data_IF_791097500998
#
_entry.id   IF_791097500998
#
_cell.length_a   1.000
_cell.length_b   1.000
_cell.length_c   1.000
_cell.angle_alpha   90.00
_cell.angle_beta   90.00
_cell.angle_gamma   90.00
#
_symmetry.space_group_name_H-M   'P 1'
#
loop_
_entity.id
_entity.type
_entity.pdbx_description
1 polymer ?
#
# COMPACT_ATOMS: atom_id res chain seq x y z
N UNK A 1 -18.23 -8.39 -10.54
CA UNK A 1 -17.15 -8.57 -9.77
C UNK A 1 -15.70 -7.48 -9.99
N UNK A 2 -15.71 -6.79 -9.51
CA UNK A 2 -14.03 -6.39 -9.09
C UNK A 2 -13.20 -6.77 -9.03
N UNK A 3 -11.99 -7.33 -9.48
CA UNK A 3 -10.82 -8.06 -9.43
C UNK A 3 -9.86 -7.07 -8.31
N UNK A 4 -9.57 -7.87 -7.22
CA UNK A 4 -8.96 -7.21 -6.28
C UNK A 4 -7.69 -6.32 -6.71
N UNK A 5 -7.31 -5.03 -6.77
CA UNK A 5 -6.28 -4.47 -7.25
C UNK A 5 -5.21 -5.56 -6.89
N UNK A 6 -4.10 -5.66 -7.20
CA UNK A 6 -2.55 -5.59 -6.20
C UNK A 6 -1.38 -5.13 -7.13
N UNK A 7 -0.71 -4.67 -6.02
CA UNK A 7 0.64 -3.57 -6.30
C UNK A 7 1.69 -3.96 -7.27
N UNK A 8 1.63 -5.40 -7.28
CA UNK A 8 2.76 -6.13 -8.42
C UNK A 8 1.99 -5.53 -9.74
N UNK A 9 0.49 -4.81 -10.05
CA UNK A 9 0.09 -4.59 -11.73
C UNK A 9 -0.06 -3.23 -11.63
N UNK A 10 0.48 -2.16 -10.56
CA UNK A 10 0.30 -0.73 -10.60
C UNK A 10 1.70 -0.64 -11.54
N UNK A 11 1.30 0.41 -12.52
CA UNK A 11 2.72 1.31 -13.13
C UNK A 11 3.28 1.68 -12.55
N UNK A 12 4.81 1.54 -12.41
CA UNK A 12 5.47 2.39 -11.25
C UNK A 12 5.68 3.36 -11.94
N UNK A 13 5.72 5.19 -11.51
CA UNK A 13 6.00 6.07 -12.06
C UNK A 13 7.75 6.46 -11.97
N UNK A 14 8.00 6.01 -10.72
CA UNK A 14 9.19 6.83 -10.50
C UNK A 14 9.75 5.31 -8.95
N UNK A 15 10.85 5.13 -9.26
CA UNK A 15 11.25 4.14 -8.26
C UNK A 15 12.70 4.88 -7.78
N UNK A 16 13.01 4.83 -6.43
CA UNK A 16 14.56 4.73 -6.11
C UNK A 16 15.07 3.96 -4.67
N UNK A 17 15.88 3.22 -5.09
CA UNK A 17 16.54 2.43 -3.83
C UNK A 17 17.16 3.48 -2.54
N UNK A 18 16.75 2.55 -1.23
CA UNK A 18 17.40 3.55 -0.08
C UNK A 18 18.70 3.33 -0.25
N UNK A 19 19.37 4.22 -0.14
CA UNK A 19 20.53 4.89 0.30
C UNK A 19 21.02 5.20 1.88
N UNK A 20 22.11 4.99 2.19
CA UNK A 20 22.70 5.59 3.68
C UNK A 20 22.61 6.84 4.22
N UNK A 21 21.64 7.62 3.38
CA UNK A 21 21.28 8.72 4.03
C UNK A 21 20.17 9.57 3.32
N UNK A 22 19.76 8.69 2.65
CA UNK A 22 18.14 8.53 1.70
C UNK A 22 17.09 7.72 1.76
N UNK A 23 16.37 8.22 2.12
CA UNK A 23 15.02 7.08 1.96
C UNK A 23 14.78 6.46 0.61
N UNK A 24 14.45 5.23 0.52
CA UNK A 24 13.29 4.23 -0.71
C UNK A 24 12.63 5.59 -1.30
N UNK A 25 12.13 5.39 -2.39
CA UNK A 25 10.81 6.37 -2.58
C UNK A 25 10.15 5.19 -4.15
N UNK A 26 9.38 4.75 -4.04
CA UNK A 26 8.38 3.93 -4.98
C UNK A 26 6.90 4.95 -5.04
N UNK A 27 6.95 5.15 -6.37
CA UNK A 27 5.15 6.42 -7.29
C UNK A 27 4.78 5.44 -7.20
N UNK A 28 3.66 4.60 -7.04
CA UNK A 28 2.58 4.01 -8.08
C UNK A 28 1.46 4.98 -8.78
N UNK A 29 1.31 4.72 -9.90
CA UNK A 29 -0.59 4.95 -10.42
C UNK A 29 -1.35 4.21 -10.29
N UNK A 30 -2.70 4.49 -9.75
CA UNK A 30 -3.46 3.68 -9.45
C UNK A 30 -4.67 4.67 -10.30
N UNK A 31 -4.80 3.54 -11.74
CA UNK A 31 -6.08 4.22 -12.51
C UNK A 31 -7.61 4.72 -12.17
N UNK A 32 -7.82 5.95 -11.82
CA UNK A 32 -9.08 6.29 -11.66
C UNK A 32 -8.60 7.08 -10.18
N UNK A 33 -7.84 6.54 -8.80
CA UNK A 33 -7.44 7.07 -8.02
C UNK A 33 -6.19 8.34 -8.00
N UNK A 34 -5.76 8.12 -8.41
CA UNK A 34 -3.84 9.10 -8.90
C UNK A 34 -3.17 7.99 -8.41
N UNK A 35 -1.83 9.08 -7.46
CA UNK A 35 -0.47 8.54 -7.32
C UNK A 35 -0.59 8.12 -6.22
N UNK A 36 0.72 7.25 -5.57
CA UNK A 36 0.26 6.70 -4.54
C UNK A 36 2.05 6.37 -4.25
N UNK A 37 2.62 7.40 -3.07
CA UNK A 37 4.15 7.19 -2.93
C UNK A 37 4.25 6.30 -1.55
N UNK A 38 5.28 5.19 -1.78
CA UNK A 38 5.37 5.01 -0.61
C UNK A 38 7.50 4.96 -0.54
N UNK A 39 7.30 5.67 0.52
CA UNK A 39 8.64 5.92 1.05
C UNK A 39 9.53 5.04 2.39
N UNK A 40 10.39 4.21 2.19
CA UNK A 40 11.27 3.45 3.27
C UNK A 40 11.96 4.65 4.03
N UNK A 41 11.59 5.20 5.47
CA UNK A 41 12.40 6.02 6.06
C UNK A 41 13.75 4.79 6.60
N UNK A 42 13.11 3.92 7.05
CA UNK A 42 14.37 3.12 8.19
C UNK A 42 14.07 1.70 7.24
N UNK A 43 14.61 0.60 7.82
CA UNK A 43 14.47 -1.01 6.66
C UNK A 43 13.51 -1.57 7.95
N UNK A 44 12.41 -1.92 6.92
CA UNK A 44 11.35 -2.03 7.92
C UNK A 44 10.03 -0.83 8.57
N UNK A 45 10.56 0.47 8.03
CA UNK A 45 9.62 1.43 7.80
C UNK A 45 9.28 1.86 6.75
N UNK A 46 7.69 1.91 6.70
CA UNK A 46 7.12 2.40 5.65
C UNK A 46 5.77 3.30 6.03
N UNK A 47 6.26 4.49 4.94
CA UNK A 47 4.81 5.60 4.73
C UNK A 47 4.32 5.47 3.40
N UNK A 48 2.89 5.08 3.40
CA UNK A 48 2.16 5.22 2.17
C UNK A 48 1.30 6.65 2.15
N UNK A 49 1.33 7.51 0.88
CA UNK A 49 0.61 8.31 1.08
C UNK A 49 -0.02 8.75 -0.29
N UNK A 50 -0.92 9.72 -0.34
CA UNK A 50 -1.23 9.96 -2.07
C UNK A 50 -1.14 11.54 -2.21
N UNK A 51 -1.23 11.79 -3.50
CA UNK A 51 -1.09 12.99 -4.24
C UNK A 51 -2.45 13.64 -3.81
N UNK A 52 -2.59 14.60 -3.18
CA UNK A 52 -3.34 15.70 -3.44
C UNK A 52 -2.85 17.11 -4.04
N UNK A 53 -3.97 17.89 -4.14
CA UNK A 53 -4.34 19.29 -4.97
C UNK A 53 -2.74 20.50 -3.89
N UNK A 54 -2.65 19.86 -2.64
CA UNK A 54 -2.16 20.73 -1.67
C UNK A 54 -0.62 19.73 -1.49
N UNK A 55 -0.07 18.88 -1.94
CA UNK A 55 1.05 18.10 -1.91
C UNK A 55 0.63 16.53 -1.53
N UNK A 56 1.25 15.88 -0.73
CA UNK A 56 1.23 14.50 -0.73
C UNK A 56 0.75 14.15 0.91
N UNK A 57 -0.27 13.80 1.62
CA UNK A 57 -0.97 13.42 2.50
C UNK A 57 -0.51 11.76 2.60
N UNK A 58 -0.32 11.29 3.87
CA UNK A 58 -0.03 10.22 4.28
C UNK A 58 -1.33 9.82 4.72
N UNK A 59 -1.36 8.41 4.16
CA UNK A 59 -2.65 7.27 4.78
C UNK A 59 -2.10 6.25 5.68
N UNK A 60 -1.31 5.45 5.72
CA UNK A 60 -0.72 4.32 6.68
C UNK A 60 0.64 4.83 6.97
N UNK A 61 1.44 4.23 7.87
CA UNK A 61 3.02 4.03 8.35
C UNK A 61 2.69 2.72 8.44
N UNK A 62 3.90 2.06 7.99
CA UNK A 62 3.39 0.55 8.68
C UNK A 62 5.57 0.27 9.58
N UNK A 63 5.20 -0.23 9.67
CA UNK A 63 6.87 -0.82 11.04
C UNK A 63 6.90 -2.59 10.63
N UNK A 64 8.11 -2.58 11.12
CA UNK A 64 7.93 -3.90 11.65
C UNK A 64 7.51 -5.21 12.35
N UNK A 65 6.29 -4.79 12.96
CA UNK A 65 5.71 -5.33 13.43
C UNK A 65 4.64 -6.13 12.27
N UNK A 66 4.18 -5.27 11.20
CA UNK A 66 3.17 -5.50 10.33
C UNK A 66 3.79 -6.70 9.60
N UNK A 67 5.36 -7.63 9.46
CA UNK A 67 5.66 -8.24 8.33
C UNK A 67 5.87 -7.45 7.09
N UNK A 68 5.77 -6.12 6.81
CA UNK A 68 5.82 -6.09 5.82
C UNK A 68 7.75 -5.26 5.76
N UNK A 69 8.33 -5.55 4.42
CA UNK A 69 9.75 -5.63 4.00
C UNK A 69 9.88 -4.73 3.11
N UNK A 70 9.12 -4.50 2.19
CA UNK A 70 9.20 -3.82 0.77
C UNK A 70 8.69 -2.85 0.39
N UNK A 71 8.05 -1.97 -0.32
CA UNK A 71 8.05 -0.72 -0.88
C UNK A 71 6.25 -1.29 -1.18
N UNK A 72 6.44 -2.35 -2.30
CA UNK A 72 5.26 -3.30 -2.90
C UNK A 72 4.45 -3.85 -1.44
N UNK A 73 4.71 -4.75 -0.73
CA UNK A 73 4.47 -5.09 0.15
C UNK A 73 3.26 -4.20 1.14
N UNK A 74 4.11 -2.88 1.51
CA UNK A 74 3.03 -1.74 2.08
C UNK A 74 2.32 -1.39 1.00
N UNK A 75 2.51 -1.08 0.02
CA UNK A 75 1.12 -0.57 -1.32
C UNK A 75 0.56 -1.60 -0.78
N UNK A 76 0.57 -2.88 -1.06
CA UNK A 76 -0.36 -3.95 -1.36
C UNK A 76 -1.08 -3.98 0.17
N UNK A 77 -0.41 -3.67 1.43
CA UNK A 77 -1.25 -3.19 2.50
C UNK A 77 -2.30 -2.09 2.98
N UNK A 78 -2.19 -1.23 2.06
CA UNK A 78 -2.82 -0.09 2.04
C UNK A 78 -3.99 -0.26 0.70
N UNK A 79 -4.12 -1.16 -0.17
CA UNK A 79 -5.00 -1.57 -1.02
C UNK A 79 -6.06 -2.50 -0.20
N UNK A 80 -5.43 -3.75 0.51
CA UNK A 80 -6.07 -4.02 1.31
C UNK A 80 -7.20 -3.79 1.85
N UNK A 81 -6.65 -2.85 2.55
CA UNK A 81 -7.63 -2.27 3.90
C UNK A 81 -8.46 -1.45 3.00
N UNK A 82 -8.42 -0.48 1.76
CA UNK A 82 -9.19 0.19 0.75
C UNK A 82 -10.61 -0.96 0.18
N UNK A 83 -10.32 -2.42 -0.14
CA UNK A 83 -10.64 -3.17 -0.40
C UNK A 83 -11.02 -4.23 1.17
N UNK A 84 -11.84 -4.33 1.96
CA UNK A 84 -12.04 -5.52 3.00
C UNK A 84 -12.01 -6.46 2.47
N UNK A 85 -11.38 -7.11 2.15
CA UNK A 85 -11.63 -8.88 1.53
C UNK A 85 -13.14 -9.57 2.34
N UNK A 86 -14.17 -9.38 2.11
CA UNK A 86 -15.44 -9.98 2.62
C UNK A 86 -14.13 -11.47 2.96
N UNK A 87 -14.47 -11.78 4.23
CA UNK A 87 -14.01 -12.97 4.48
C UNK A 87 -14.90 -13.88 4.16
N UNK A 88 -14.78 -14.96 3.71
CA UNK A 88 -16.02 -16.03 3.44
C UNK A 88 -16.65 -16.13 4.89
N UNK A 89 -17.63 -15.51 5.02
CA UNK A 89 -18.44 -15.88 6.18
C UNK A 89 -18.38 -17.03 5.94
N UNK A 90 -17.85 -17.42 7.63
CA UNK A 90 -18.31 -18.75 8.30
C UNK A 90 -19.73 -19.12 8.04
N UNK A 91 -19.97 -20.14 7.02
CA UNK A 91 -21.46 -20.14 6.81
C UNK A 91 -22.10 -21.36 7.66
N UNK A 92 -21.94 -20.89 9.09
CA UNK A 92 -22.74 -22.05 9.87
C UNK A 92 -23.80 -21.65 10.71
N UNK A 93 -25.02 -21.67 9.54
CA UNK A 93 -25.96 -21.26 10.01
C UNK A 93 -27.00 -21.24 10.97
N UNK A 94 -28.51 -20.17 11.16
CA UNK A 94 -29.19 -19.15 11.98
C UNK A 94 -30.02 -20.72 12.30
N UNK A 95 -30.78 -20.91 13.23
CA UNK A 95 -31.96 -21.64 13.38
C UNK A 95 -31.32 -23.17 13.41
N UNK A 96 -31.97 -24.18 14.47
CA UNK A 96 -33.26 -25.02 15.05
C UNK A 96 -32.96 -25.70 15.71
#
# INVERSE_FOLDING_TARGET
MALPLRASQLPVKYERSREAHRPGQTIYEVTGSGLYRVTEASRGEFDVATLTQIGWTELIRLDVSDDVFTALEAMQAWLDVQTPTLRPDDGGNPHE
#
